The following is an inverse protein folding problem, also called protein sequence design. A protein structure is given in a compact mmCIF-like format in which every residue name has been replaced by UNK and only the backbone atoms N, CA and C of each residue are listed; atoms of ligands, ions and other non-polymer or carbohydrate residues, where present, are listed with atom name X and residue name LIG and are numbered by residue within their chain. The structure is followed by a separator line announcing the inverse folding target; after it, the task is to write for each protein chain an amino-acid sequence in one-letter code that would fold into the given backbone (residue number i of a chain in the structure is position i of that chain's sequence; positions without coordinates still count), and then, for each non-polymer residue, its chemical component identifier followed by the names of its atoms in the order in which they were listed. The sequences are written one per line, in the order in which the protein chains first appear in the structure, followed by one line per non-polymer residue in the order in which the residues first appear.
data_IF_689613627744
#
_entry.id   IF_689613627744
#
_cell.length_a   1.000
_cell.length_b   1.000
_cell.length_c   1.000
_cell.angle_alpha   90.00
_cell.angle_beta   90.00
_cell.angle_gamma   90.00
#
_symmetry.space_group_name_H-M   'P 1'
#
loop_
_entity.id
_entity.type
_entity.pdbx_description
1 polymer ?
#
# COMPACT_ATOMS: atom_id res chain seq x y z
N UNK A 1 -7.43 37.18 -0.65
CA UNK A 1 -8.68 36.84 -1.38
C UNK A 1 -9.84 38.14 -1.80
N UNK A 2 -10.28 38.37 -2.41
CA UNK A 2 -10.80 39.48 -3.34
C UNK A 2 -11.97 39.09 -2.88
N UNK A 3 -12.82 40.64 -1.95
CA UNK A 3 -14.18 40.36 -1.33
C UNK A 3 -15.37 40.06 -2.40
N UNK A 4 -16.18 39.25 -1.79
CA UNK A 4 -17.41 38.84 -2.66
C UNK A 4 -18.96 39.77 -2.03
N UNK A 5 -19.41 40.68 -2.84
CA UNK A 5 -20.78 40.97 -2.81
C UNK A 5 -21.98 40.77 -3.82
N UNK A 6 -22.77 40.13 -2.87
CA UNK A 6 -24.11 39.79 -3.26
C UNK A 6 -25.45 40.27 -2.31
N UNK A 7 -26.53 40.42 -2.67
CA UNK A 7 -28.07 40.82 -1.96
C UNK A 7 -28.40 40.18 -1.11
N UNK A 8 -28.01 38.76 -1.88
CA UNK A 8 -28.31 37.38 -1.08
C UNK A 8 -27.03 36.99 -0.28
N UNK A 9 -27.27 37.04 1.38
CA UNK A 9 -26.17 36.14 2.02
C UNK A 9 -26.01 34.68 1.92
N UNK A 10 -26.30 33.66 1.33
CA UNK A 10 -26.44 32.64 0.47
C UNK A 10 -25.59 32.64 -0.30
N UNK A 11 -25.75 34.03 -1.53
CA UNK A 11 -24.82 33.47 -2.84
C UNK A 11 -23.67 34.19 -2.03
N UNK A 12 -23.55 35.13 -1.38
CA UNK A 12 -21.86 35.26 -0.78
C UNK A 12 -20.88 33.71 -0.03
N UNK A 13 -22.01 33.08 0.60
CA UNK A 13 -21.41 31.79 1.43
C UNK A 13 -20.86 31.14 -0.05
N UNK A 14 -22.07 30.90 -1.29
CA UNK A 14 -21.71 29.66 -1.91
C UNK A 14 -20.23 30.40 -2.83
N UNK A 15 -20.51 31.65 -3.28
CA UNK A 15 -19.33 31.96 -4.23
C UNK A 15 -17.65 31.69 -3.43
N UNK A 16 -18.13 31.94 -1.81
CA UNK A 16 -17.19 31.73 -1.17
C UNK A 16 -16.35 30.09 -0.56
N UNK A 17 -17.42 28.97 -1.05
CA UNK A 17 -17.04 27.73 -0.46
C UNK A 17 -16.55 27.56 -2.50
N UNK A 18 -17.14 27.93 -3.39
CA UNK A 18 -16.54 27.64 -4.82
C UNK A 18 -15.26 28.12 -5.01
N UNK A 19 -14.94 29.22 -4.67
CA UNK A 19 -13.47 29.81 -4.47
C UNK A 19 -12.81 28.59 -3.97
N UNK A 20 -13.26 28.66 -2.58
CA UNK A 20 -12.20 27.93 -1.48
C UNK A 20 -12.07 26.00 -1.93
N UNK A 21 -13.00 25.51 -2.72
CA UNK A 21 -13.22 24.58 -3.33
C UNK A 21 -12.23 24.63 -4.71
N UNK A 22 -12.27 25.69 -5.33
CA UNK A 22 -11.55 25.55 -7.06
C UNK A 22 -9.75 25.95 -6.29
N UNK A 23 -9.73 26.44 -5.16
CA UNK A 23 -8.03 26.78 -4.70
C UNK A 23 -7.41 25.58 -4.15
N UNK A 24 -8.43 24.75 -3.63
CA UNK A 24 -8.16 22.98 -2.71
C UNK A 24 -8.14 22.06 -4.22
N UNK A 25 -8.91 22.57 -5.33
CA UNK A 25 -9.00 21.53 -6.82
C UNK A 25 -7.43 21.63 -7.40
N UNK A 26 -6.58 20.69 -6.61
CA UNK A 26 -5.57 20.16 -7.21
C UNK A 26 -4.82 20.07 -6.24
N UNK A 27 -4.81 20.78 -4.75
CA UNK A 27 -3.62 20.71 -3.81
C UNK A 27 -3.34 19.30 -3.68
N UNK A 28 -4.38 18.00 -3.40
CA UNK A 28 -4.07 16.76 -3.34
C UNK A 28 -3.29 16.12 -4.59
N UNK A 29 -3.20 16.56 -5.87
CA UNK A 29 -2.64 16.26 -7.20
C UNK A 29 -1.16 16.81 -7.10
N UNK A 30 -0.87 18.13 -6.99
CA UNK A 30 0.37 18.52 -6.85
C UNK A 30 0.98 17.46 -5.30
N UNK A 31 0.69 18.08 -4.39
CA UNK A 31 1.27 17.21 -3.16
C UNK A 31 1.98 15.54 -2.98
N UNK A 32 0.70 14.93 -2.94
CA UNK A 32 0.72 13.77 -3.17
C UNK A 32 1.26 12.86 -4.43
N UNK A 33 1.11 13.64 -5.48
CA UNK A 33 1.28 13.71 -6.82
C UNK A 33 3.02 13.21 -6.97
N UNK A 34 3.52 14.63 -6.39
CA UNK A 34 4.92 14.51 -6.68
C UNK A 34 6.13 13.29 -5.59
N UNK A 35 5.34 13.23 -4.91
CA UNK A 35 5.80 12.12 -3.67
C UNK A 35 5.57 10.74 -4.89
N UNK A 36 4.47 10.59 -5.28
CA UNK A 36 4.15 9.47 -5.82
C UNK A 36 4.78 9.27 -7.12
N UNK A 37 5.29 10.23 -8.29
CA UNK A 37 6.55 10.66 -9.25
C UNK A 37 7.69 9.96 -8.52
N UNK A 38 7.64 10.80 -7.49
CA UNK A 38 9.27 10.83 -7.29
C UNK A 38 9.75 9.07 -6.51
N UNK A 39 8.85 8.36 -5.80
CA UNK A 39 8.89 7.00 -5.49
C UNK A 39 8.95 6.27 -6.91
N UNK A 40 8.10 6.56 -7.55
CA UNK A 40 8.07 5.90 -9.07
C UNK A 40 9.40 5.59 -9.67
N UNK A 41 10.12 7.16 -9.90
CA UNK A 41 11.46 7.32 -10.18
C UNK A 41 12.11 6.34 -9.62
N UNK A 42 12.47 6.58 -8.31
CA UNK A 42 13.33 5.77 -7.53
C UNK A 42 13.37 4.77 -7.30
N UNK A 43 12.04 3.90 -7.49
CA UNK A 43 12.14 2.33 -8.06
C UNK A 43 12.45 2.28 -9.19
N UNK A 44 12.58 2.95 -10.32
CA UNK A 44 13.17 2.59 -11.55
C UNK A 44 14.51 2.74 -11.58
N UNK A 45 15.10 3.63 -11.32
CA UNK A 45 16.37 3.79 -11.29
C UNK A 45 17.03 2.96 -10.57
N UNK A 46 16.43 2.74 -8.94
CA UNK A 46 16.98 1.46 -8.11
C UNK A 46 17.08 0.18 -9.32
N UNK A 47 16.07 -0.18 -9.50
CA UNK A 47 16.02 -1.38 -10.92
C UNK A 47 17.19 -1.60 -11.45
N UNK A 48 17.25 -0.25 -12.14
CA UNK A 48 18.70 -0.66 -13.27
C UNK A 48 19.73 -0.29 -12.88
N UNK A 49 19.91 -0.10 -10.95
CA UNK A 49 21.61 -0.44 -10.55
C UNK A 49 21.13 -1.84 -10.06
N UNK A 50 20.40 -2.09 -9.54
CA UNK A 50 20.56 -4.21 -9.31
C UNK A 50 20.26 -4.33 -10.63
N UNK A 51 20.14 -4.49 -11.39
CA UNK A 51 20.67 -4.86 -13.40
C UNK A 51 21.86 -5.26 -13.65
N UNK A 52 22.39 -3.62 -12.76
CA UNK A 52 23.72 -3.58 -13.14
C UNK A 52 24.84 -4.64 -12.20
N UNK A 53 24.23 -4.25 -11.03
CA UNK A 53 24.61 -5.28 -9.92
C UNK A 53 24.76 -7.01 -9.93
N UNK A 54 23.48 -7.50 -11.03
CA UNK A 54 23.55 -9.06 -11.18
C UNK A 54 24.70 -9.36 -12.06
N UNK A 55 25.27 -8.40 -13.08
CA UNK A 55 26.55 -8.59 -13.94
C UNK A 55 28.27 -8.23 -13.48
N UNK A 56 27.73 -7.16 -12.87
CA UNK A 56 29.38 -6.46 -12.56
C UNK A 56 29.29 -6.09 -11.27
N UNK A 57 30.37 -6.26 -10.47
CA UNK A 57 30.92 -5.31 -9.15
C UNK A 57 30.27 -4.05 -9.74
N UNK A 58 29.53 -3.40 -8.34
CA UNK A 58 29.38 -1.65 -8.26
C UNK A 58 30.73 -0.82 -7.68
N UNK A 59 30.85 0.14 -8.77
CA UNK A 59 31.77 0.92 -8.27
C UNK A 59 31.43 1.44 -6.72
N UNK A 60 31.87 2.06 -5.93
CA UNK A 60 31.91 2.06 -5.05
C UNK A 60 30.98 3.76 -4.71
N UNK A 61 31.23 4.51 -5.85
CA UNK A 61 30.05 5.84 -5.79
C UNK A 61 28.59 5.46 -6.73
N UNK A 62 29.03 4.06 -7.09
CA UNK A 62 27.40 3.77 -7.31
C UNK A 62 26.72 2.84 -6.15
N UNK A 63 27.57 2.25 -5.72
CA UNK A 63 26.86 1.77 -4.24
C UNK A 63 26.35 2.69 -3.50
N UNK A 64 27.30 4.05 -3.05
CA UNK A 64 26.42 5.28 -2.34
C UNK A 64 25.43 6.00 -3.05
N UNK A 65 25.35 6.07 -4.21
CA UNK A 65 24.06 6.36 -5.05
C UNK A 65 23.18 5.13 -4.55
N UNK A 66 23.08 4.54 -4.60
CA UNK A 66 22.25 3.46 -4.37
C UNK A 66 21.79 3.64 -2.96
N UNK A 67 22.90 3.62 -1.93
CA UNK A 67 22.08 3.57 -0.87
C UNK A 67 21.69 4.96 -0.50
N UNK A 68 21.94 6.25 -1.06
CA UNK A 68 20.85 7.28 -0.67
C UNK A 68 19.78 7.55 -1.28
N UNK A 69 19.64 6.66 -2.40
CA UNK A 69 17.92 6.36 -3.15
C UNK A 69 17.61 5.34 -2.08
N UNK A 70 17.86 4.37 -1.50
CA UNK A 70 16.94 3.65 -0.68
C UNK A 70 16.75 4.51 0.65
N UNK A 71 17.67 4.90 1.22
CA UNK A 71 17.03 6.25 2.62
C UNK A 71 16.32 7.11 1.83
N UNK A 72 16.15 7.69 0.36
CA UNK A 72 15.24 8.73 0.44
C UNK A 72 14.18 7.95 0.31
N UNK A 73 14.00 6.39 -0.68
CA UNK A 73 12.48 6.21 -0.69
C UNK A 73 11.83 5.17 0.37
N UNK A 74 13.05 4.97 1.36
CA UNK A 74 12.22 4.78 2.78
C UNK A 74 11.39 5.73 3.70
N UNK A 75 12.05 6.95 3.68
CA UNK A 75 11.51 8.22 4.22
C UNK A 75 9.78 8.44 2.79
N UNK A 76 9.99 8.71 1.75
CA UNK A 76 8.45 8.49 1.46
C UNK A 76 7.81 7.91 1.72
N UNK A 77 8.32 6.28 1.64
CA UNK A 77 7.41 5.59 2.52
C UNK A 77 6.85 5.68 3.58
N UNK A 78 7.39 6.51 4.79
CA UNK A 78 7.06 6.28 6.06
C UNK A 78 6.26 7.66 6.15
N UNK A 79 6.46 8.08 5.31
CA UNK A 79 5.56 9.57 5.29
C UNK A 79 3.90 9.24 4.93
N UNK A 80 4.00 8.23 4.05
CA UNK A 80 2.52 7.51 3.38
C UNK A 80 2.31 6.34 4.14
N UNK A 81 2.77 5.86 4.88
CA UNK A 81 2.59 5.04 5.68
C UNK A 81 1.94 5.89 7.14
N UNK A 82 2.21 6.81 7.72
CA UNK A 82 1.52 8.00 8.39
C UNK A 82 0.35 8.41 7.88
N UNK A 83 0.59 9.11 6.57
CA UNK A 83 -0.44 9.58 6.35
C UNK A 83 -1.75 8.93 5.98
N UNK A 84 -1.65 7.57 5.58
CA UNK A 84 -2.56 6.47 5.98
C UNK A 84 -2.85 6.07 7.12
N UNK A 85 -2.06 5.75 8.51
CA UNK A 85 -2.33 5.69 9.75
C UNK A 85 -3.52 6.73 9.98
N UNK A 86 -3.11 8.04 9.95
CA UNK A 86 -3.96 8.99 10.16
C UNK A 86 -5.38 8.98 9.68
N UNK A 87 -5.52 8.88 8.45
CA UNK A 87 -6.77 8.40 7.80
C UNK A 87 -7.45 7.46 7.94
N UNK A 88 -6.36 6.18 8.43
CA UNK A 88 -7.28 5.02 9.10
C UNK A 88 -7.92 5.50 10.54
N UNK A 89 -7.40 6.11 11.31
CA UNK A 89 -7.75 6.62 12.62
C UNK A 89 -8.96 7.51 12.50
N UNK A 90 -8.88 8.68 11.43
CA UNK A 90 -9.88 9.47 11.62
C UNK A 90 -11.27 8.73 10.83
N UNK A 91 -10.78 7.65 9.89
CA UNK A 91 -12.86 7.06 9.56
C UNK A 91 -12.70 5.96 10.53
N UNK A 92 -11.91 5.79 11.32
CA UNK A 92 -12.64 4.84 13.05
C UNK A 92 -13.10 5.78 13.86
N UNK A 93 -12.75 6.75 14.44
CA UNK A 93 -12.96 7.89 15.49
C UNK A 93 -14.54 8.08 15.03
N UNK A 94 -14.95 8.45 13.45
CA UNK A 94 -15.75 9.19 12.94
C UNK A 94 -16.68 7.96 13.28
N UNK A 95 -16.47 6.47 13.35
CA UNK A 95 -17.60 5.64 12.98
C UNK A 95 -17.72 5.04 14.61
N UNK A 96 -17.60 5.71 15.60
CA UNK A 96 -17.89 5.21 16.82
C UNK A 96 -16.80 3.39 17.46
N UNK A 97 -16.47 3.89 18.56
CA UNK A 97 -15.90 2.38 19.28
C UNK A 97 -17.29 1.30 19.25
N UNK A 98 -18.33 1.23 19.00
CA UNK A 98 -19.18 0.43 19.75
C UNK A 98 -19.40 -0.36 18.49
N UNK A 99 -18.95 -1.89 19.15
CA UNK A 99 -18.70 -3.69 18.34
C UNK A 99 -20.05 -3.46 17.73
N UNK A 100 -20.94 -2.46 16.49
CA UNK A 100 -21.90 -2.21 15.80
C UNK A 100 -21.77 -3.31 14.66
N UNK A 101 -23.30 -4.12 14.65
CA UNK A 101 -22.98 -4.66 13.08
C UNK A 101 -22.97 -4.08 11.80
N UNK A 102 -22.47 -3.06 11.50
CA UNK A 102 -21.62 -2.10 10.63
C UNK A 102 -20.28 -3.13 10.72
N UNK A 103 -19.33 -2.85 11.95
CA UNK A 103 -18.32 -3.49 12.18
C UNK A 103 -18.39 -5.24 11.43
N UNK A 104 -19.11 -5.81 12.36
CA UNK A 104 -19.25 -7.29 11.54
C UNK A 104 -19.35 -7.14 10.13
N UNK A 105 -20.55 -6.32 9.96
CA UNK A 105 -20.82 -6.39 8.09
C UNK A 105 -19.79 -6.63 7.25
N UNK A 106 -18.50 -5.04 7.68
CA UNK A 106 -17.11 -5.17 7.04
C UNK A 106 -16.35 -5.94 7.60
N UNK A 107 -16.50 -6.56 8.26
CA UNK A 107 -15.39 -7.70 8.35
C UNK A 107 -15.72 -8.66 7.52
N UNK A 108 -17.03 -9.05 7.68
CA UNK A 108 -17.33 -10.24 7.05
C UNK A 108 -17.76 -9.82 5.57
N UNK A 109 -17.47 -8.67 5.01
CA UNK A 109 -17.69 -8.06 3.81
C UNK A 109 -15.84 -8.23 3.98
N UNK A 110 -15.22 -8.30 4.34
CA UNK A 110 -13.60 -8.61 4.10
C UNK A 110 -13.10 -10.22 4.04
N UNK A 111 -13.69 -10.93 4.61
CA UNK A 111 -13.50 -12.68 5.07
C UNK A 111 -14.22 -12.60 3.81
N UNK A 112 -15.30 -12.50 3.24
CA UNK A 112 -15.70 -12.88 2.29
C UNK A 112 -14.91 -12.47 0.70
N UNK A 113 -14.22 -11.64 0.54
CA UNK A 113 -13.24 -10.88 -0.42
C UNK A 113 -12.13 -11.46 -0.46
N UNK A 114 -11.71 -11.89 0.97
CA UNK A 114 -10.53 -12.28 0.93
C UNK A 114 -10.44 -13.92 1.59
N UNK A 115 -11.27 -15.20 0.97
CA UNK A 115 -11.33 -15.67 0.79
C UNK A 115 -10.82 -16.66 -0.40
N UNK A 116 -9.56 -16.99 0.23
CA UNK A 116 -9.20 -17.82 -1.49
C UNK A 116 -10.01 -19.07 -1.28
N UNK A 117 -10.58 -19.57 -2.13
CA UNK A 117 -11.33 -20.73 -2.44
C UNK A 117 -10.70 -21.92 -3.22
N UNK A 118 -9.84 -21.23 -4.23
CA UNK A 118 -8.88 -22.36 -5.01
C UNK A 118 -8.16 -21.14 -5.64
N UNK A 119 -7.17 -22.22 -6.34
CA UNK A 119 -5.65 -21.73 -6.59
C UNK A 119 -5.35 -22.23 -8.19
N UNK A 120 -5.01 -21.24 -9.01
CA UNK A 120 -5.05 -22.11 -10.44
C UNK A 120 -3.58 -22.15 -11.18
N UNK A 121 -3.28 -22.97 -11.12
CA UNK A 121 -1.48 -23.26 -11.33
C UNK A 121 -1.27 -24.21 -12.93
N UNK A 122 -1.07 -23.17 -13.80
CA UNK A 122 -1.46 -23.35 -15.32
C UNK A 122 -2.75 -23.75 -15.89
N UNK A 123 -2.96 -24.91 -16.03
CA UNK A 123 -3.91 -25.92 -16.28
C UNK A 123 -4.88 -26.61 -15.24
N UNK A 124 -4.39 -26.55 -14.23
CA UNK A 124 -4.05 -27.20 -12.96
C UNK A 124 -5.09 -26.09 -12.01
N UNK A 125 -6.47 -26.39 -11.76
CA UNK A 125 -7.36 -25.92 -10.76
C UNK A 125 -7.02 -26.59 -8.93
N UNK A 126 -6.73 -26.04 -8.13
CA UNK A 126 -6.62 -26.51 -7.01
C UNK A 126 -7.73 -26.08 -6.30
N UNK A 127 -8.67 -27.04 -5.68
CA UNK A 127 -9.50 -26.60 -4.77
C UNK A 127 -9.69 -27.31 -3.07
N UNK A 128 -9.88 -26.22 -2.16
CA UNK A 128 -9.84 -26.85 -1.10
C UNK A 128 -8.50 -26.68 -0.20
N UNK A 129 -8.89 -26.32 0.99
CA UNK A 129 -8.06 -25.60 2.24
C UNK A 129 -6.62 -26.71 2.21
N UNK A 130 -6.61 -27.92 2.14
CA UNK A 130 -5.69 -29.00 2.91
C UNK A 130 -4.65 -29.47 1.44
N UNK A 131 -5.53 -28.99 0.09
CA UNK A 131 -4.78 -29.82 -1.15
C UNK A 131 -3.92 -28.16 -1.64
N UNK A 132 -4.64 -26.50 -1.06
CA UNK A 132 -3.89 -25.83 -1.30
C UNK A 132 -2.66 -24.93 0.01
N UNK A 133 -2.38 -25.94 1.06
CA UNK A 133 -1.94 -25.85 2.00
C UNK A 133 -0.32 -26.44 1.39
N UNK A 134 -1.16 -28.01 1.02
CA UNK A 134 0.08 -29.20 0.29
C UNK A 134 0.90 -28.48 -0.59
N UNK A 135 0.12 -28.01 -1.43
CA UNK A 135 0.76 -27.00 -2.83
C UNK A 135 2.02 -26.34 -2.27
N UNK A 136 1.39 -24.98 -1.83
CA UNK A 136 1.73 -24.07 -1.38
C UNK A 136 3.16 -24.56 -0.59
N UNK A 137 2.80 -25.54 0.30
CA UNK A 137 4.05 -26.09 1.48
C UNK A 137 5.46 -26.74 0.04
N UNK A 138 4.87 -27.31 -0.77
CA UNK A 138 5.44 -28.18 -1.76
C UNK A 138 6.50 -27.34 -2.82
N UNK A 139 5.62 -25.94 -3.30
CA UNK A 139 6.34 -25.26 -3.58
C UNK A 139 7.48 -24.54 -3.04
N UNK A 140 7.15 -24.26 -1.97
CA UNK A 140 7.96 -23.34 -0.71
C UNK A 140 8.82 -24.61 -0.90
N UNK A 141 8.79 -25.72 -0.38
CA UNK A 141 10.17 -26.60 -0.45
C UNK A 141 11.35 -27.02 -1.83
N UNK A 142 10.68 -27.00 -2.92
CA UNK A 142 10.76 -27.09 -4.17
C UNK A 142 11.52 -25.71 -4.00
N UNK A 143 11.31 -24.44 -3.91
CA UNK A 143 11.86 -22.97 -4.28
C UNK A 143 12.99 -22.83 -3.33
N UNK A 144 13.65 -23.20 -2.37
CA UNK A 144 13.98 -23.33 -1.08
C UNK A 144 15.56 -24.62 -1.61
N UNK A 145 15.09 -25.25 -2.09
CA UNK A 145 16.10 -26.73 -2.09
C UNK A 145 16.76 -26.63 -3.42
N UNK A 146 16.53 -25.41 -4.30
CA UNK A 146 17.49 -25.26 -5.84
C UNK A 146 18.37 -24.62 -5.35
N UNK A 147 19.72 -24.95 -6.12
CA UNK A 147 21.64 -24.95 -5.30
C UNK A 147 21.13 -23.21 -5.60
N UNK A 148 21.80 -22.38 -4.57
CA UNK A 148 22.22 -21.11 -4.26
C UNK A 148 23.47 -20.86 -5.10
N UNK A 149 22.27 -20.37 -6.64
CA UNK A 149 22.70 -19.76 -8.18
C UNK A 149 21.87 -18.94 -9.29
N UNK A 150 20.40 -19.77 -8.34
CA UNK A 150 19.15 -19.18 -9.51
C UNK A 150 18.09 -17.36 -8.79
N UNK A 151 19.42 -16.99 -8.40
CA UNK A 151 18.97 -14.92 -7.96
C UNK A 151 18.54 -14.29 -9.08
N UNK A 152 17.55 -14.68 -10.17
CA UNK A 152 17.17 -13.52 -11.16
C UNK A 152 15.63 -13.91 -11.55
N UNK A 153 14.50 -14.17 -10.50
CA UNK A 153 13.27 -14.12 -11.09
C UNK A 153 12.09 -14.16 -10.03
N UNK A 154 12.45 -13.08 -9.21
CA UNK A 154 11.10 -12.69 -8.04
C UNK A 154 11.05 -11.22 -8.20
N UNK A 155 11.26 -10.77 -9.19
CA UNK A 155 10.88 -9.28 -9.80
C UNK A 155 9.51 -9.33 -10.58
N UNK A 156 8.38 -9.50 -9.67
CA UNK A 156 7.30 -10.07 -10.19
C UNK A 156 5.96 -9.64 -9.26
N UNK A 157 5.88 -10.09 -7.69
CA UNK A 157 4.74 -9.87 -6.75
C UNK A 157 4.62 -9.04 -6.19
N UNK A 158 5.19 -7.90 -6.01
CA UNK A 158 4.99 -6.83 -5.17
C UNK A 158 4.38 -5.97 -5.40
N UNK A 159 3.28 -6.01 -6.54
CA UNK A 159 1.96 -5.19 -7.08
C UNK A 159 1.17 -5.37 -6.05
N UNK A 160 0.54 -6.71 -5.74
CA UNK A 160 -0.90 -7.02 -4.83
C UNK A 160 -1.22 -6.52 -3.22
N UNK A 161 0.42 -6.59 -3.14
CA UNK A 161 0.89 -6.70 -1.29
C UNK A 161 0.57 -5.18 -0.42
N UNK A 162 1.26 -4.61 -1.59
CA UNK A 162 1.13 -3.39 -0.89
C UNK A 162 -0.26 -2.21 -1.06
N UNK A 163 -0.81 -2.52 -0.84
CA UNK A 163 -2.14 -1.84 -0.60
C UNK A 163 -2.80 -2.79 0.35
N UNK A 164 -3.29 -3.81 0.72
CA UNK A 164 -3.50 -4.82 1.92
C UNK A 164 -2.65 -4.75 2.92
N UNK A 165 -1.03 -4.74 2.61
CA UNK A 165 -0.49 -4.84 4.10
C UNK A 165 -0.21 -3.18 4.59
N UNK A 166 -0.54 -1.94 4.17
CA UNK A 166 -0.74 -1.28 5.27
C UNK A 166 -1.86 -1.57 6.03
N UNK A 167 -3.23 -2.00 5.76
CA UNK A 167 -4.78 -2.45 5.90
C UNK A 167 -4.26 -3.60 7.33
N UNK A 168 -3.20 -4.12 7.07
CA UNK A 168 -3.09 -5.27 8.03
C UNK A 168 -1.79 -4.72 9.40
N UNK A 169 -1.60 -3.94 8.56
CA UNK A 169 -0.49 -3.52 9.69
C UNK A 169 -1.17 -2.75 11.06
N UNK A 170 -2.01 -1.76 10.36
CA UNK A 170 -3.01 -0.67 11.26
C UNK A 170 -4.08 -1.91 12.49
N UNK A 171 -3.83 -2.97 11.63
CA UNK A 171 -4.71 -4.00 13.11
C UNK A 171 -3.49 -4.91 13.29
N UNK A 172 -2.37 -5.36 13.57
CA UNK A 172 -1.63 -5.78 13.50
C UNK A 172 -0.89 -4.94 15.20
N UNK A 173 -0.99 -4.09 15.31
CA UNK A 173 -0.76 -3.22 16.53
C UNK A 173 -2.03 -2.72 17.41
N UNK A 174 -3.15 -3.21 17.02
CA UNK A 174 -4.80 -3.46 17.81
C UNK A 174 -4.50 -4.58 17.95
N UNK A 175 -4.19 -5.17 19.61
CA UNK A 175 -4.39 -5.71 20.84
C UNK A 175 -4.52 -7.31 20.49
N UNK A 176 -3.93 -8.34 21.04
CA UNK A 176 -4.32 -9.63 21.03
C UNK A 176 -5.59 -9.77 22.05
N UNK A 177 -6.16 -8.47 22.45
CA UNK A 177 -7.16 -9.47 23.56
C UNK A 177 -8.41 -9.48 23.19
N UNK A 178 -8.67 -8.92 21.70
CA UNK A 178 -10.31 -9.66 21.39
C UNK A 178 -10.25 -10.98 20.64
N UNK A 179 -9.50 -11.85 20.79
CA UNK A 179 -10.13 -13.20 20.77
C UNK A 179 -9.52 -14.27 22.18
N UNK A 180 -10.54 -13.67 22.54
CA UNK A 180 -11.32 -14.52 24.00
C UNK A 180 -12.46 -14.26 24.13
N UNK A 181 -13.52 -14.31 23.86
CA UNK A 181 -14.49 -14.39 24.72
C UNK A 181 -15.95 -15.54 23.52
#
# INVERSE_FOLDING_TARGET
MQPVYSGNPIDIMNIKLKRFKKYFKGWGSSNFGHARKRRKWLREELGHIEELQENEVLSPELYCKKVEMQVELNSLLLEEEVAWLQKSHDNWLLKDDSNTEYFHRIVDGRRRRNTIVSLSCGDMVIEGNKNMLKHATDFIKNFLVLPVGTCARLMGICGVIERNWVILRTFSYLDPFLIQK
#
